data_IF_824493013649
#
_entry.id   IF_824493013649
#
_cell.length_a   1.000
_cell.length_b   1.000
_cell.length_c   1.000
_cell.angle_alpha   90.00
_cell.angle_beta   90.00
_cell.angle_gamma   90.00
#
_symmetry.space_group_name_H-M   'P 1'
#
loop_
_entity.id
_entity.type
_entity.pdbx_description
1 polymer ?
#
# COMPACT_ATOMS: atom_id res chain seq x y z
N UNK A 1 4.24 1.10 3.87
CA UNK A 1 2.61 0.68 3.59
C UNK A 1 2.11 0.51 2.31
N UNK A 2 1.39 -0.10 1.89
CA UNK A 2 0.64 -0.66 0.66
C UNK A 2 -0.03 0.78 -0.23
N UNK A 3 0.95 0.76 -1.20
CA UNK A 3 -0.24 2.04 -2.26
C UNK A 3 -1.49 1.92 -2.44
N UNK A 4 -2.30 2.62 -1.74
CA UNK A 4 -3.75 2.62 -2.22
C UNK A 4 -4.25 2.60 -3.64
N UNK A 5 -5.02 1.81 -4.06
CA UNK A 5 -5.94 1.38 -4.78
C UNK A 5 -7.10 2.35 -5.60
N UNK A 6 -7.02 2.57 -4.21
CA UNK A 6 -8.22 3.97 -4.25
C UNK A 6 -8.26 4.78 -2.77
N UNK A 7 -8.98 6.33 -3.24
CA UNK A 7 -8.71 7.04 -2.44
C UNK A 7 -10.33 8.14 -2.12
N UNK A 8 -10.36 8.26 -0.77
CA UNK A 8 -11.92 8.78 -0.68
C UNK A 8 -12.34 10.56 -0.87
N UNK A 9 -10.87 10.91 -0.98
CA UNK A 9 -11.04 12.39 -1.39
C UNK A 9 -11.13 12.51 -2.53
N UNK A 10 -11.43 11.37 -3.54
CA UNK A 10 -11.57 11.77 -5.15
C UNK A 10 -10.27 11.69 -5.72
N UNK A 11 -9.21 11.95 -4.83
CA UNK A 11 -7.85 12.16 -5.59
C UNK A 11 -7.19 11.73 -6.78
N UNK A 12 -6.19 10.99 -7.30
CA UNK A 12 -5.92 10.03 -7.72
C UNK A 12 -4.92 8.89 -7.08
N UNK A 13 -5.14 7.54 -7.49
CA UNK A 13 -4.64 6.42 -6.38
C UNK A 13 -3.16 6.30 -6.58
N UNK A 14 -2.28 5.76 -5.94
CA UNK A 14 -1.10 5.57 -5.46
C UNK A 14 -0.37 5.11 -6.99
N UNK A 15 -0.93 3.92 -6.84
CA UNK A 15 -0.94 2.77 -7.75
C UNK A 15 -0.89 3.35 -9.13
N UNK A 16 -2.13 3.93 -9.50
CA UNK A 16 -1.96 4.70 -11.00
C UNK A 16 -1.15 5.98 -11.01
N UNK A 17 -0.18 6.67 -10.36
CA UNK A 17 0.93 7.02 -10.35
C UNK A 17 2.20 5.97 -10.51
N UNK A 18 2.31 5.22 -9.99
CA UNK A 18 3.71 4.24 -10.12
C UNK A 18 3.12 3.60 -10.91
N UNK A 19 2.10 3.06 -11.48
CA UNK A 19 2.20 3.02 -12.93
C UNK A 19 2.31 3.87 -14.25
N UNK A 20 1.97 4.55 -14.22
CA UNK A 20 2.43 5.69 -15.19
C UNK A 20 3.41 6.71 -14.90
N UNK A 21 4.15 6.31 -13.90
CA UNK A 21 5.80 6.86 -13.87
C UNK A 21 6.91 5.84 -14.73
N UNK A 22 6.22 4.60 -14.91
CA UNK A 22 6.99 3.30 -15.53
C UNK A 22 8.04 2.50 -14.40
N UNK A 23 7.38 2.62 -13.15
CA UNK A 23 8.28 1.81 -11.95
C UNK A 23 8.31 0.86 -12.11
N UNK A 24 9.24 -0.18 -11.94
CA UNK A 24 9.58 -1.61 -12.13
C UNK A 24 9.56 -2.35 -11.04
N UNK A 25 10.07 -1.49 -9.91
CA UNK A 25 9.55 -2.01 -8.61
C UNK A 25 9.46 -1.54 -7.33
N UNK A 26 8.19 -1.88 -6.43
CA UNK A 26 7.88 -1.36 -5.36
C UNK A 26 8.16 -2.18 -3.79
N UNK A 27 8.87 -1.45 -2.97
CA UNK A 27 8.74 -2.28 -1.37
C UNK A 27 8.25 -1.71 -0.74
N UNK A 28 7.44 -2.29 -0.40
CA UNK A 28 6.67 -1.75 0.94
C UNK A 28 6.81 -2.86 2.43
N UNK A 29 6.97 -2.37 3.39
CA UNK A 29 7.32 -2.51 4.86
C UNK A 29 6.08 -3.13 5.54
N UNK A 30 4.81 -2.92 5.22
CA UNK A 30 3.44 -3.89 5.69
C UNK A 30 2.38 -3.57 4.68
N UNK A 31 1.45 -4.75 4.58
CA UNK A 31 0.54 -4.11 4.07
C UNK A 31 -1.05 -3.56 4.63
N UNK A 32 -1.53 -2.89 3.63
CA UNK A 32 -2.89 -1.46 4.48
C UNK A 32 -3.70 -2.96 4.82
N UNK A 33 -3.98 -2.22 6.81
CA UNK A 33 -4.99 -3.08 7.27
C UNK A 33 -6.19 -2.80 7.06
N UNK A 34 -6.90 -3.70 6.93
CA UNK A 34 -8.66 -3.91 6.29
C UNK A 34 -9.37 -2.88 6.84
N UNK A 35 -9.29 -2.38 7.82
CA UNK A 35 -10.28 -1.47 8.86
C UNK A 35 -10.39 -0.19 8.04
N UNK A 36 -8.82 0.37 7.09
CA UNK A 36 -9.04 1.63 6.46
C UNK A 36 -9.82 1.33 5.22
N UNK A 37 -9.53 0.89 4.36
CA UNK A 37 -10.08 0.94 2.80
C UNK A 37 -9.54 -1.19 2.22
N UNK A 38 -10.72 -1.50 0.97
CA UNK A 38 -9.96 -2.48 0.52
C UNK A 38 -9.12 -2.51 -0.57
N UNK A 39 -7.96 -2.30 0.09
CA UNK A 39 -6.89 -1.63 -1.15
C UNK A 39 -6.31 -3.55 -1.52
N UNK A 40 -6.42 -3.43 -2.88
CA UNK A 40 -6.12 -4.35 -4.33
C UNK A 40 -4.60 -3.73 -4.90
N UNK A 41 -4.19 -2.98 -4.01
CA UNK A 41 -2.83 -2.23 -4.90
C UNK A 41 -1.51 -3.14 -4.85
N UNK A 42 -1.53 -3.79 -4.38
CA UNK A 42 0.08 -4.93 -4.47
C UNK A 42 -0.57 -5.52 -5.80
N UNK A 43 -1.79 -6.21 -5.98
CA UNK A 43 -2.10 -6.99 -6.80
C UNK A 43 -2.54 -6.49 -8.28
N UNK A 44 -3.01 -5.10 -7.78
CA UNK A 44 -2.69 -3.98 -9.46
C UNK A 44 -1.79 -3.98 -9.67
N UNK A 45 -0.58 -3.58 -9.02
CA UNK A 45 1.10 -3.60 -9.17
C UNK A 45 1.27 -4.80 -9.78
N UNK A 46 1.30 -5.55 -9.30
CA UNK A 46 1.78 -6.84 -10.20
C UNK A 46 1.36 -7.27 -11.45
N UNK A 47 -0.09 -7.06 -11.73
CA UNK A 47 -0.97 -7.21 -12.97
C UNK A 47 -0.39 -6.63 -14.26
N UNK A 48 0.52 -5.09 -13.84
CA UNK A 48 1.39 -4.10 -14.32
C UNK A 48 2.63 -4.40 -14.92
N UNK A 49 3.07 -5.81 -14.00
CA UNK A 49 4.37 -6.33 -14.04
C UNK A 49 5.64 -5.40 -13.22
N UNK A 50 4.97 -5.16 -12.21
CA UNK A 50 6.04 -4.10 -11.38
C UNK A 50 5.88 -5.56 -9.90
N UNK A 51 7.41 -4.87 -10.11
CA UNK A 51 7.67 -6.38 -8.61
C UNK A 51 7.57 -5.24 -7.22
N UNK A 52 7.06 -6.03 -6.64
CA UNK A 52 6.13 -5.69 -5.25
C UNK A 52 6.90 -6.46 -4.06
N UNK A 53 7.80 -5.86 -3.22
CA UNK A 53 8.52 -6.97 -2.33
C UNK A 53 7.89 -6.20 -1.23
N UNK A 54 7.58 -7.08 0.17
CA UNK A 54 7.24 -6.74 1.59
C UNK A 54 8.34 -6.58 2.31
N UNK A 55 8.98 -6.09 2.92
CA UNK A 55 10.25 -6.46 3.87
C UNK A 55 9.47 -7.11 5.04
N UNK A 56 10.59 -7.86 5.55
CA UNK A 56 10.25 -8.74 6.48
C UNK A 56 10.71 -8.37 7.52
N UNK A 57 10.30 -8.46 8.64
CA UNK A 57 11.22 -8.08 10.03
C UNK A 57 10.46 -6.44 10.28
N UNK A 58 10.35 -5.74 9.52
CA UNK A 58 9.52 -3.90 9.86
C UNK A 58 8.51 -3.78 9.98
N UNK A 59 7.25 -4.67 9.71
CA UNK A 59 5.91 -4.76 9.47
C UNK A 59 5.11 -3.93 11.20
N UNK A 60 6.01 -4.45 12.15
CA UNK A 60 5.66 -4.12 13.70
C UNK A 60 6.45 -1.74 13.37
N UNK A 61 7.59 -1.81 12.74
CA UNK A 61 7.95 -0.80 13.25
C UNK A 61 7.12 0.48 12.03
N UNK A 62 6.84 0.04 11.02
CA UNK A 62 5.88 0.68 9.75
C UNK A 62 4.17 0.76 10.29
N UNK A 63 3.99 0.30 11.33
CA UNK A 63 2.72 0.32 11.49
C UNK A 63 2.72 0.76 13.04
N UNK A 64 3.68 1.41 13.76
CA UNK A 64 4.11 1.68 15.10
C UNK A 64 3.43 3.50 14.82
N UNK A 65 3.56 4.41 13.74
CA UNK A 65 2.94 5.46 13.20
C UNK A 65 1.50 5.74 13.50
N UNK A 66 0.89 3.92 13.34
CA UNK A 66 -0.67 4.04 13.18
C UNK A 66 -1.38 3.52 14.04
N UNK A 67 -1.29 3.27 15.24
CA UNK A 67 -1.37 2.36 16.37
C UNK A 67 -2.78 3.18 16.83
N UNK A 68 -2.44 4.20 16.65
CA UNK A 68 -4.11 5.62 17.58
C UNK A 68 -5.02 4.87 16.48
N UNK A 69 -5.17 4.37 15.08
CA UNK A 69 -6.09 3.70 14.32
C UNK A 69 -6.51 2.25 14.23
N UNK A 70 -5.64 1.82 14.46
CA UNK A 70 -5.46 0.15 14.64
C UNK A 70 -6.06 -0.21 16.17
N UNK A 71 -6.36 0.55 17.31
CA UNK A 71 -6.42 0.16 18.55
C UNK A 71 -7.97 0.34 18.70
N UNK A 72 -8.98 1.25 17.56
CA UNK A 72 -10.48 1.37 17.57
C UNK A 72 -11.12 0.22 17.18
N UNK A 73 -10.90 -0.71 18.47
CA UNK A 73 -12.23 -1.88 18.54
C UNK A 73 -13.53 -0.97 19.39
#
# INVERSE_FOLDING_TARGET
>A
MEPCSKRLSGNRPCVDRIIEANIKRVVVGVREPPNLVNCEGIGLLEKHNIEVVIVPGVQEACLAPNQHILSEQ
#
